data_IF_738162770647
#
_entry.id   IF_738162770647
#
_cell.length_a   1.000
_cell.length_b   1.000
_cell.length_c   1.000
_cell.angle_alpha   90.00
_cell.angle_beta   90.00
_cell.angle_gamma   90.00
#
_symmetry.space_group_name_H-M   'P 1'
#
loop_
_entity.id
_entity.type
_entity.pdbx_description
1 polymer ?
#
# COMPACT_ATOMS: atom_id res chain seq x y z
N UNK A 1 4.78 2.52 -7.67
CA UNK A 1 6.06 1.79 -6.42
C UNK A 1 5.92 0.48 -6.71
N UNK A 2 4.64 -0.78 -5.97
CA UNK A 2 4.83 -1.45 -5.95
C UNK A 2 4.83 -2.24 -7.20
N UNK A 3 4.00 -1.92 -8.10
CA UNK A 3 3.98 -2.84 -9.67
C UNK A 3 5.53 -3.30 -10.22
N UNK A 4 5.93 -1.97 -9.78
CA UNK A 4 7.57 -1.88 -10.42
C UNK A 4 8.37 -3.00 -9.18
N UNK A 5 8.12 -2.93 -8.14
CA UNK A 5 8.82 -4.05 -7.01
C UNK A 5 8.61 -5.39 -7.53
N UNK A 6 7.44 -5.57 -7.41
CA UNK A 6 6.30 -6.89 -7.86
C UNK A 6 7.30 -7.32 -9.58
N UNK A 7 7.04 -7.07 -10.54
CA UNK A 7 8.06 -7.11 -11.46
C UNK A 7 9.53 -7.06 -11.42
N UNK A 8 9.97 -6.07 -10.84
CA UNK A 8 11.76 -6.55 -10.70
C UNK A 8 11.95 -8.20 -9.42
N UNK A 9 11.15 -8.32 -8.72
CA UNK A 9 11.01 -9.91 -8.02
C UNK A 9 11.04 -10.66 -8.47
N UNK A 10 9.28 -10.42 -10.09
CA UNK A 10 9.77 -11.67 -10.34
C UNK A 10 10.34 -11.94 -11.60
N UNK A 11 11.01 -10.64 -12.74
CA UNK A 11 12.67 -10.67 -13.13
C UNK A 11 13.81 -11.57 -12.43
N UNK A 12 13.46 -11.21 -10.76
CA UNK A 12 15.22 -11.87 -10.32
C UNK A 12 15.05 -13.46 -10.05
N UNK A 13 13.61 -14.05 -10.27
CA UNK A 13 13.68 -15.31 -10.03
C UNK A 13 13.47 -16.66 -11.20
N UNK A 14 13.50 -17.91 -11.32
CA UNK A 14 13.86 -18.51 -12.70
C UNK A 14 12.37 -18.20 -13.33
N UNK A 15 12.35 -18.38 -14.84
CA UNK A 15 11.24 -17.75 -15.61
C UNK A 15 10.21 -19.29 -15.20
N UNK A 16 8.72 -19.03 -15.04
CA UNK A 16 7.88 -19.46 -14.50
C UNK A 16 7.60 -20.28 -13.00
N UNK A 17 8.92 -20.18 -12.29
CA UNK A 17 8.96 -20.40 -10.56
C UNK A 17 8.15 -19.69 -10.02
N UNK A 18 7.75 -18.17 -9.95
CA UNK A 18 7.34 -17.61 -9.06
C UNK A 18 5.49 -17.99 -8.84
N UNK A 19 5.65 -18.50 -7.46
CA UNK A 19 4.12 -18.75 -6.90
C UNK A 19 3.29 -17.97 -6.09
N UNK A 20 4.38 -16.74 -5.81
CA UNK A 20 3.60 -15.86 -4.54
C UNK A 20 3.91 -14.46 -4.94
N UNK A 21 3.31 -13.79 -5.24
CA UNK A 21 3.17 -11.77 -5.00
C UNK A 21 2.72 -11.42 -3.52
N UNK A 22 3.38 -11.09 -2.83
CA UNK A 22 2.49 -10.57 -1.62
C UNK A 22 2.43 -9.19 -1.24
N UNK A 23 1.76 -8.42 -1.88
CA UNK A 23 2.33 -6.71 -1.66
C UNK A 23 1.81 -6.45 0.07
N UNK A 24 2.78 -5.73 0.80
CA UNK A 24 2.57 -5.11 2.32
C UNK A 24 2.47 -3.89 2.61
N UNK A 25 1.58 -3.54 3.03
CA UNK A 25 1.67 -2.11 3.18
C UNK A 25 1.49 -1.65 4.42
N UNK A 26 2.29 -1.25 5.47
CA UNK A 26 2.41 -1.07 6.70
C UNK A 26 2.20 0.39 6.97
N UNK A 27 1.27 0.97 7.63
CA UNK A 27 1.99 1.90 8.24
C UNK A 27 2.06 2.43 9.91
N UNK A 28 3.34 1.83 10.56
CA UNK A 28 3.38 2.22 12.07
C UNK A 28 3.79 3.61 12.86
N UNK A 29 2.87 4.38 12.25
CA UNK A 29 2.77 5.57 12.48
C UNK A 29 1.70 5.97 13.47
N UNK A 30 1.78 6.70 14.47
CA UNK A 30 1.01 7.22 15.22
C UNK A 30 0.86 9.05 15.14
N UNK A 31 0.08 9.63 15.03
CA UNK A 31 -0.96 10.68 15.32
C UNK A 31 -1.56 11.68 16.29
N UNK A 32 -1.53 10.62 17.00
CA UNK A 32 -1.71 11.00 18.74
C UNK A 32 -2.92 11.43 19.25
N UNK A 33 -3.96 11.05 18.12
CA UNK A 33 -5.60 11.65 18.32
C UNK A 33 -5.82 9.99 18.58
N UNK A 34 -7.43 10.57 19.20
CA UNK A 34 -8.28 9.02 19.40
C UNK A 34 -8.60 7.81 18.18
N UNK A 35 -8.63 8.86 16.99
CA UNK A 35 -9.22 7.98 15.95
C UNK A 35 -9.13 9.48 14.96
N UNK A 36 -8.23 8.75 13.33
CA UNK A 36 -8.15 9.36 12.31
C UNK A 36 -8.22 9.01 11.34
N UNK A 37 -8.77 9.37 10.30
CA UNK A 37 -8.15 8.68 8.72
C UNK A 37 -7.02 9.45 8.18
N UNK A 38 -6.13 8.77 7.75
CA UNK A 38 -4.77 9.48 6.68
C UNK A 38 -5.91 10.11 5.29
N UNK A 39 -6.57 9.95 5.05
CA UNK A 39 -6.94 10.27 3.80
C UNK A 39 -8.74 10.55 4.14
N UNK A 40 -9.35 11.18 3.03
CA UNK A 40 -10.97 11.31 3.00
C UNK A 40 -11.52 10.54 3.72
N UNK A 41 -12.08 10.59 5.07
CA UNK A 41 -13.03 9.46 5.44
C UNK A 41 -13.90 8.70 4.27
N UNK A 42 -15.01 9.80 3.67
CA UNK A 42 -15.99 8.57 3.08
C UNK A 42 -15.09 7.72 1.55
N UNK A 43 -13.95 8.31 1.78
CA UNK A 43 -13.04 7.36 0.71
C UNK A 43 -12.78 6.06 1.40
N UNK A 44 -12.25 6.11 2.41
CA UNK A 44 -11.20 5.27 3.43
C UNK A 44 -12.23 4.66 3.95
N UNK A 45 -13.46 4.73 4.56
CA UNK A 45 -14.58 3.87 4.90
C UNK A 45 -15.51 3.31 3.73
N UNK A 46 -15.47 3.22 2.66
CA UNK A 46 -15.90 2.93 1.66
C UNK A 46 -15.03 1.86 1.06
N UNK A 47 -13.71 2.08 0.62
CA UNK A 47 -13.10 0.77 0.66
C UNK A 47 -13.26 -0.20 1.55
N UNK A 48 -13.03 -0.36 2.56
CA UNK A 48 -13.17 -1.07 4.12
C UNK A 48 -15.02 -1.65 4.16
N UNK A 49 -15.85 -1.63 3.37
CA UNK A 49 -16.82 -1.72 3.75
C UNK A 49 -17.71 -2.41 2.29
N UNK A 50 -16.25 -2.53 1.47
CA UNK A 50 -16.64 -3.33 -0.24
C UNK A 50 -16.28 -4.76 0.06
N UNK A 51 -16.25 -5.52 -0.92
CA UNK A 51 -16.42 -6.94 -1.03
C UNK A 51 -14.31 -6.76 -1.65
N UNK A 52 -13.74 -7.48 -0.72
CA UNK A 52 -11.71 -7.84 -0.99
C UNK A 52 -11.82 -8.70 -2.30
N UNK A 53 -11.26 -8.27 -3.20
CA UNK A 53 -10.85 -9.23 -4.06
C UNK A 53 -9.50 -9.26 -4.04
N UNK A 54 -9.26 -10.63 -4.37
CA UNK A 54 -7.33 -11.18 -4.68
C UNK A 54 -7.18 -12.13 -5.54
N UNK A 55 -6.10 -12.46 -5.79
CA UNK A 55 -6.38 -13.27 -7.29
C UNK A 55 -5.30 -14.69 -6.40
N UNK A 56 -6.06 -15.45 -6.31
CA UNK A 56 -5.11 -16.64 -5.54
C UNK A 56 -5.82 -18.05 -6.64
N UNK A 57 -4.80 -19.03 -6.45
CA UNK A 57 -4.90 -20.31 -8.06
C UNK A 57 -4.95 -19.42 -9.10
N UNK A 58 -4.39 -18.61 -9.90
CA UNK A 58 -4.77 -17.84 -10.68
C UNK A 58 -6.18 -17.92 -11.32
N UNK A 59 -7.23 -17.53 -10.14
CA UNK A 59 -8.67 -16.88 -10.06
C UNK A 59 -8.96 -15.74 -9.13
N UNK A 60 -9.97 -15.35 -9.48
CA UNK A 60 -10.66 -14.31 -8.64
C UNK A 60 -11.10 -14.83 -7.56
N UNK A 61 -11.05 -14.12 -6.40
CA UNK A 61 -11.60 -14.76 -5.20
C UNK A 61 -12.28 -13.88 -4.36
N UNK A 62 -12.99 -13.88 -3.52
CA UNK A 62 -14.17 -12.68 -2.84
C UNK A 62 -14.34 -12.94 -1.67
N UNK A 63 -13.79 -12.33 -0.55
CA UNK A 63 -13.68 -11.88 1.26
C UNK A 63 -13.96 -10.46 1.58
N UNK A 64 -14.44 -10.95 2.89
CA UNK A 64 -14.58 -9.79 3.80
C UNK A 64 -13.37 -8.50 4.10
N UNK A 65 -14.05 -7.56 4.26
CA UNK A 65 -12.75 -7.03 5.05
C UNK A 65 -12.46 -6.98 6.65
N UNK A 66 -11.19 -7.28 6.62
CA UNK A 66 -10.55 -8.13 8.16
C UNK A 66 -10.75 -9.70 8.43
N UNK A 67 -11.09 -10.03 7.27
CA UNK A 67 -11.07 -11.91 7.23
C UNK A 67 -10.14 -12.55 7.54
N UNK A 68 -9.14 -11.94 6.76
CA UNK A 68 -7.85 -12.86 6.79
C UNK A 68 -6.74 -11.88 7.24
N UNK A 69 -5.76 -12.58 8.27
CA UNK A 69 -5.09 -11.43 9.15
C UNK A 69 -3.96 -12.63 8.80
N UNK A 70 -2.95 -12.08 8.53
CA UNK A 70 -1.10 -12.27 8.85
C UNK A 70 -1.04 -11.42 9.57
N UNK A 71 0.61 -11.64 10.15
CA UNK A 71 1.85 -11.34 10.70
C UNK A 71 2.60 -11.39 10.34
N UNK A 72 3.46 -10.51 10.02
CA UNK A 72 4.67 -10.24 9.84
C UNK A 72 5.86 -9.38 10.63
N UNK A 73 7.42 -10.04 10.24
CA UNK A 73 8.46 -9.15 11.35
C UNK A 73 9.22 -8.72 9.69
N UNK A 74 8.76 -7.18 10.40
CA UNK A 74 9.64 -6.43 8.95
C UNK A 74 10.06 -5.39 8.97
N UNK A 75 11.00 -4.89 8.54
CA UNK A 75 12.10 -4.30 8.73
C UNK A 75 11.79 -2.72 9.15
N UNK A 76 12.60 -2.01 9.93
CA UNK A 76 12.20 -0.98 11.02
C UNK A 76 11.03 -0.61 11.58
N UNK A 77 9.64 -1.75 11.31
CA UNK A 77 8.45 -1.41 12.18
C UNK A 77 8.14 -2.59 13.14
N UNK A 78 9.34 -3.67 12.64
CA UNK A 78 8.57 -4.78 13.71
C UNK A 78 7.69 -5.45 13.63
N UNK A 79 7.34 -6.15 14.32
CA UNK A 79 6.36 -7.48 14.25
C UNK A 79 4.63 -6.67 13.99
N UNK A 80 4.34 -6.94 12.72
CA UNK A 80 3.09 -5.97 12.52
C UNK A 80 1.96 -7.09 12.14
N UNK A 81 0.74 -7.09 11.97
CA UNK A 81 0.03 -7.57 11.87
C UNK A 81 -1.48 -6.61 11.02
N UNK A 82 -1.16 -7.55 9.23
CA UNK A 82 -2.01 -6.88 8.10
C UNK A 82 -3.36 -8.14 7.88
N UNK A 83 -3.83 -7.22 7.11
CA UNK A 83 -5.30 -8.11 6.50
C UNK A 83 -5.37 -8.07 5.13
N UNK A 84 -5.70 -9.42 4.85
CA UNK A 84 -6.09 -9.24 2.91
C UNK A 84 -7.01 -7.60 2.84
N UNK A 85 -6.51 -7.48 1.53
CA UNK A 85 -7.40 -5.98 1.41
C UNK A 85 -7.53 -6.46 -0.49
N UNK A 86 -8.44 -5.30 -0.69
CA UNK A 86 -8.82 -5.16 -1.85
C UNK A 86 -7.86 -4.39 -2.47
N UNK A 87 -6.98 -3.82 -3.80
CA UNK A 87 -6.65 -3.26 -4.74
C UNK A 87 -6.17 -3.34 -5.65
N UNK A 88 -5.85 -2.04 -6.71
CA UNK A 88 -5.66 -2.18 -7.49
C UNK A 88 -5.02 -3.05 -8.63
N UNK A 89 -3.99 -2.24 -8.00
CA UNK A 89 -2.66 -3.55 -8.69
C UNK A 89 -2.75 -5.20 -9.21
N UNK A 90 -3.25 -5.80 -7.87
CA UNK A 90 -3.82 -7.07 -8.37
C UNK A 90 -4.67 -7.47 -9.69
N UNK A 91 -5.42 -6.24 -10.08
CA UNK A 91 -6.10 -6.36 -11.26
C UNK A 91 -5.01 -6.16 -12.05
N UNK A 92 -4.39 -5.77 -12.36
CA UNK A 92 -3.04 -5.42 -13.68
C UNK A 92 -2.04 -6.29 -13.78
N UNK A 93 -1.73 -6.70 -12.24
CA UNK A 93 -0.63 -7.57 -12.02
C UNK A 93 -1.22 -8.78 -12.34
N UNK A 94 -1.86 -9.66 -12.02
CA UNK A 94 -2.22 -10.82 -12.80
C UNK A 94 -3.04 -10.87 -13.99
N UNK A 95 -3.30 -9.74 -14.70
CA UNK A 95 -3.12 -9.71 -16.42
C UNK A 95 -1.76 -9.72 -16.80
N UNK A 96 -0.69 -9.07 -16.16
CA UNK A 96 0.51 -8.79 -16.56
C UNK A 96 1.57 -10.16 -16.29
N UNK A 97 1.53 -10.61 -15.17
CA UNK A 97 2.43 -11.29 -14.47
C UNK A 97 1.83 -12.80 -14.34
N UNK A 98 2.58 -13.86 -15.33
CA UNK A 98 2.26 -15.26 -14.93
C UNK A 98 2.61 -15.66 -13.59
N UNK A 99 1.55 -15.48 -12.47
CA UNK A 99 2.22 -15.89 -11.45
C UNK A 99 0.59 -16.48 -10.55
N UNK A 100 0.38 -17.22 -9.69
CA UNK A 100 -1.15 -17.66 -9.76
C UNK A 100 -1.29 -16.99 -8.18
N UNK A 101 -0.85 -16.36 -7.54
CA UNK A 101 -1.10 -15.73 -6.42
C UNK A 101 -0.50 -14.07 -6.11
N UNK A 102 -1.52 -13.56 -6.17
CA UNK A 102 -1.35 -12.02 -5.98
C UNK A 102 -2.20 -11.23 -4.90
N UNK A 103 -1.65 -10.72 -3.51
CA UNK A 103 -2.63 -10.57 -2.82
C UNK A 103 -1.95 -8.96 -2.40
N UNK A 104 -2.69 -8.54 -1.70
CA UNK A 104 -2.80 -6.99 -0.79
C UNK A 104 -2.98 -7.25 0.49
N UNK A 105 -2.24 -6.63 0.97
CA UNK A 105 -2.16 -6.88 3.08
C UNK A 105 -2.16 -5.54 3.68
N UNK A 106 -3.04 -5.12 3.76
CA UNK A 106 -2.86 -3.47 5.12
C UNK A 106 -2.93 -3.53 6.08
N UNK A 107 -1.90 -3.13 7.08
CA UNK A 107 -1.85 -2.82 8.31
C UNK A 107 -3.05 -2.29 9.28
N UNK A 108 -3.28 -2.78 9.77
CA UNK A 108 -4.65 -2.25 10.84
C UNK A 108 -4.33 -3.05 12.28
N UNK A 109 -3.95 -1.94 13.20
CA UNK A 109 -4.15 -1.64 14.68
C UNK A 109 -5.61 -2.30 15.06
N UNK A 110 -5.50 -2.70 16.41
CA UNK A 110 -6.56 -3.44 16.95
C UNK A 110 -7.82 -2.24 16.75
N UNK A 111 -7.01 -1.06 17.99
CA UNK A 111 -8.19 0.22 18.34
C UNK A 111 -8.68 0.59 16.94
N UNK A 112 -8.23 0.79 15.91
CA UNK A 112 -9.00 0.81 14.41
C UNK A 112 -9.95 0.10 14.19
N UNK A 113 -9.42 -1.08 14.21
CA UNK A 113 -10.70 -1.89 13.95
C UNK A 113 -11.77 -1.56 14.91
N UNK A 114 -11.46 -1.99 15.88
CA UNK A 114 -12.77 -1.44 16.80
C UNK A 114 -13.71 -0.61 16.52
N UNK A 115 -13.03 0.80 16.42
CA UNK A 115 -13.76 1.79 16.34
C UNK A 115 -14.38 2.13 14.85
N UNK A 116 -13.75 1.62 13.91
CA UNK A 116 -14.36 1.08 12.47
C UNK A 116 -15.67 0.52 12.70
N UNK A 117 -15.76 -0.53 13.55
CA UNK A 117 -16.43 -1.95 14.00
C UNK A 117 -17.57 -1.13 14.44
N UNK A 118 -17.79 -0.54 15.38
CA UNK A 118 -18.25 0.38 16.24
C UNK A 118 -19.24 1.11 15.64
N UNK A 119 -18.75 2.25 14.56
CA UNK A 119 -18.50 3.30 13.41
C UNK A 119 -20.24 2.50 12.42
N UNK A 120 -19.58 1.04 11.94
CA UNK A 120 -20.25 0.45 10.89
C UNK A 120 -21.21 0.01 11.87
N UNK A 121 -21.29 -0.89 12.91
CA UNK A 121 -22.34 -1.14 13.81
C UNK A 121 -23.78 -0.31 14.09
N UNK A 122 -23.62 0.94 14.01
CA UNK A 122 -24.53 1.95 14.79
C UNK A 122 -25.17 2.56 13.80
N UNK A 123 -24.55 2.47 11.97
CA UNK A 123 -25.06 2.79 10.86
C UNK A 123 -24.16 4.10 10.18
N UNK A 124 -23.24 4.66 11.40
CA UNK A 124 -22.57 5.87 11.28
C UNK A 124 -21.52 5.90 9.68
N UNK A 125 -21.19 5.22 9.24
CA UNK A 125 -21.00 5.12 7.59
C UNK A 125 -21.66 5.19 7.04
N UNK A 126 -22.70 5.30 7.18
CA UNK A 126 -24.01 4.91 6.15
C UNK A 126 -23.98 6.32 5.26
N UNK A 127 -24.44 6.34 3.74
CA UNK A 127 -24.40 7.56 2.92
C UNK A 127 -25.79 7.63 2.64
N UNK A 128 -26.69 6.68 3.44
CA UNK A 128 -28.42 6.72 3.06
C UNK A 128 -28.82 7.94 4.19
N UNK A 129 -29.58 8.66 3.71
CA UNK A 129 -29.98 9.95 4.81
C UNK A 129 -30.87 9.68 5.72
N UNK A 130 -31.01 9.79 6.86
CA UNK A 130 -31.57 9.56 8.12
C UNK A 130 -32.66 10.60 8.79
N UNK A 131 -33.34 10.44 9.44
CA UNK A 131 -34.03 11.67 10.21
C UNK A 131 -34.06 11.76 11.59
N UNK A 132 -33.52 12.90 11.99
CA UNK A 132 -33.14 12.97 13.83
C UNK A 132 -34.93 12.98 14.27
N UNK A 133 -34.68 12.70 15.61
CA UNK A 133 -35.77 13.21 16.60
C UNK A 133 -36.61 14.60 16.56
N UNK A 134 -35.69 15.56 15.66
CA UNK A 134 -36.18 16.66 16.20
C UNK A 134 -36.61 17.08 14.34
N UNK A 135 -36.83 15.73 13.71
CA UNK A 135 -36.97 16.33 12.37
C UNK A 135 -36.07 16.97 11.13
N UNK A 136 -34.34 16.69 11.22
CA UNK A 136 -33.68 16.95 10.82
C UNK A 136 -33.37 15.74 9.92
N UNK A 137 -32.66 16.21 8.39
CA UNK A 137 -32.44 14.90 7.57
C UNK A 137 -30.82 14.83 8.00
N UNK A 138 -30.01 14.01 8.04
CA UNK A 138 -28.60 13.85 8.24
C UNK A 138 -28.06 13.06 7.49
N UNK A 139 -26.76 12.71 6.94
CA UNK A 139 -26.41 11.98 6.79
C UNK A 139 -25.44 11.17 7.31
N UNK A 140 -25.23 10.48 7.96
CA UNK A 140 -24.32 9.74 8.96
C UNK A 140 -23.05 9.91 8.75
N UNK A 141 -22.36 9.40 7.76
CA UNK A 141 -20.67 9.47 7.10
C UNK A 141 -20.72 10.94 7.44
N UNK A 142 -21.20 11.58 6.77
CA UNK A 142 -21.14 13.35 6.48
C UNK A 142 -21.15 14.02 7.31
N UNK A 143 -21.69 13.48 9.05
CA UNK A 143 -21.47 13.61 10.18
C UNK A 143 -19.87 13.01 10.84
N UNK A 144 -20.01 12.10 11.01
CA UNK A 144 -18.06 10.97 11.01
C UNK A 144 -17.20 12.55 10.65
N UNK A 145 -17.51 12.53 9.34
CA UNK A 145 -16.35 13.07 8.32
C UNK A 145 -16.08 14.48 8.92
N UNK A 146 -17.33 15.41 9.62
CA UNK A 146 -17.32 16.43 10.22
C UNK A 146 -16.66 16.88 11.27
N UNK A 147 -16.40 15.81 12.08
CA UNK A 147 -16.41 15.49 13.71
C UNK A 147 -14.93 14.67 13.83
N UNK A 148 -13.77 14.19 12.65
CA UNK A 148 -13.00 13.89 12.43
C UNK A 148 -11.86 15.07 12.26
N UNK A 149 -10.76 14.85 12.91
CA UNK A 149 -9.85 15.38 12.41
C UNK A 149 -9.16 15.84 11.24
N UNK A 150 -9.03 16.86 10.33
CA UNK A 150 -8.41 16.97 8.95
C UNK A 150 -7.21 16.30 9.02
N UNK A 151 -7.21 15.49 7.53
CA UNK A 151 -5.97 14.52 7.77
C UNK A 151 -4.45 15.53 7.47
N UNK A 152 -4.51 16.50 6.78
CA UNK A 152 -3.88 17.52 6.66
C UNK A 152 -3.39 17.89 7.85
N UNK A 153 -3.89 18.84 9.12
CA UNK A 153 -3.52 19.03 9.91
C UNK A 153 -2.83 17.86 10.86
N UNK A 154 -2.80 16.69 10.76
CA UNK A 154 -2.23 15.43 11.30
C UNK A 154 -0.76 15.21 11.11
N UNK A 155 -0.50 15.78 9.97
CA UNK A 155 1.02 15.79 9.50
C UNK A 155 1.94 16.14 10.59
N UNK A 156 2.10 17.37 10.89
CA UNK A 156 2.96 17.94 12.11
C UNK A 156 3.51 17.33 13.61
N UNK A 157 2.87 16.30 13.88
CA UNK A 157 2.88 15.46 15.43
C UNK A 157 3.05 14.01 14.80
N UNK A 158 2.25 13.64 13.29
CA UNK A 158 2.64 12.60 13.09
C UNK A 158 4.42 11.84 13.18
N UNK A 159 4.27 10.83 14.09
CA UNK A 159 5.26 10.30 14.24
C UNK A 159 5.37 9.10 13.21
N UNK A 160 6.29 7.79 13.88
CA UNK A 160 6.87 6.44 13.34
C UNK A 160 7.15 6.61 12.11
N UNK A 161 6.69 5.35 11.14
CA UNK A 161 7.20 4.80 9.67
C UNK A 161 6.29 4.53 9.14
N UNK A 162 6.18 4.05 7.81
CA UNK A 162 5.74 3.39 7.01
C UNK A 162 6.57 2.25 6.30
N UNK A 163 5.95 1.24 6.18
CA UNK A 163 7.17 -0.05 5.24
C UNK A 163 5.94 -0.85 4.32
N UNK A 164 6.24 -0.32 3.22
CA UNK A 164 5.38 -0.86 2.05
C UNK A 164 6.21 -1.59 1.08
N UNK A 165 5.93 -2.84 0.52
CA UNK A 165 7.01 -3.73 -0.30
C UNK A 165 6.43 -4.67 -0.77
N UNK A 166 6.99 -6.08 -1.52
CA UNK A 166 6.68 -6.86 -2.27
C UNK A 166 7.64 -8.05 -1.46
N UNK A 167 6.82 -9.17 -0.97
CA UNK A 167 7.48 -10.14 -1.02
C UNK A 167 7.38 -11.10 -2.28
N UNK A 168 8.46 -11.75 -2.63
CA UNK A 168 8.10 -12.63 -3.98
C UNK A 168 8.85 -13.59 -3.64
N UNK A 169 8.00 -14.54 -3.52
CA UNK A 169 8.84 -16.18 -3.93
C UNK A 169 8.65 -16.83 -4.87
N UNK A 170 9.65 -17.61 -5.28
CA UNK A 170 10.16 -18.24 -6.56
C UNK A 170 11.03 -19.03 -6.34
N UNK A 171 12.23 -19.26 -7.52
CA UNK A 171 13.67 -20.33 -7.44
C UNK A 171 14.32 -19.22 -7.82
N UNK A 172 15.83 -19.15 -7.36
CA UNK A 172 16.85 -18.31 -7.73
C UNK A 172 17.57 -20.23 -8.46
N UNK A 173 18.09 -19.84 -9.29
CA UNK A 173 19.06 -21.19 -9.62
C UNK A 173 18.35 -22.51 -9.04
N UNK A 174 17.50 -22.49 -9.21
CA UNK A 174 16.62 -24.07 -8.58
C UNK A 174 16.03 -24.31 -7.03
N UNK A 175 16.56 -23.08 -6.50
CA UNK A 175 16.73 -22.92 -5.06
C UNK A 175 15.41 -22.18 -4.77
N UNK A 176 14.50 -22.53 -3.84
CA UNK A 176 13.26 -22.15 -3.58
C UNK A 176 13.99 -20.59 -2.52
N UNK A 177 13.25 -19.58 -2.85
CA UNK A 177 13.96 -18.34 -2.38
C UNK A 177 12.93 -17.38 -2.38
N UNK A 178 12.90 -16.67 -1.17
CA UNK A 178 11.66 -15.60 -0.62
C UNK A 178 12.69 -14.42 -0.78
N UNK A 179 12.09 -13.26 -1.89
CA UNK A 179 12.72 -11.52 -1.34
C UNK A 179 11.73 -10.97 -1.27
N UNK A 180 11.98 -9.50 -0.61
CA UNK A 180 11.31 -8.70 -0.03
C UNK A 180 12.07 -7.38 -0.44
N UNK A 181 10.94 -6.98 -1.43
CA UNK A 181 11.99 -5.37 -2.20
C UNK A 181 11.11 -4.63 -1.58
N UNK A 182 11.61 -3.68 -0.64
CA UNK A 182 10.74 -2.24 0.29
C UNK A 182 11.01 -1.21 0.44
N UNK A 183 10.48 -0.33 0.66
CA UNK A 183 10.34 1.12 1.14
C UNK A 183 10.19 1.57 2.69
N UNK A 184 11.03 2.28 2.96
CA UNK A 184 10.24 2.76 4.46
C UNK A 184 10.61 4.29 4.37
N UNK A 185 9.35 4.61 4.48
CA UNK A 185 9.25 6.46 4.76
C UNK A 185 9.31 7.05 6.52
N UNK A 186 9.70 8.16 7.01
CA UNK A 186 9.41 8.18 8.27
C UNK A 186 8.61 9.92 8.10
N UNK A 187 7.27 9.83 9.19
CA UNK A 187 6.49 10.78 8.63
C UNK A 187 7.13 12.22 9.00
N UNK A 188 7.86 12.02 9.72
CA UNK A 188 8.61 13.47 10.60
C UNK A 188 9.51 13.69 9.59
N UNK A 189 10.24 12.99 8.83
CA UNK A 189 11.22 13.88 7.92
C UNK A 189 10.48 13.82 6.63
N UNK A 190 9.32 13.05 6.08
CA UNK A 190 8.02 13.75 5.30
C UNK A 190 7.62 15.22 5.44
N UNK A 191 7.14 15.31 6.82
CA UNK A 191 7.03 16.40 7.01
C UNK A 191 7.33 17.72 6.93
N UNK A 192 9.00 17.52 7.29
CA UNK A 192 10.05 18.24 7.68
C UNK A 192 10.22 18.84 5.83
N UNK A 193 10.66 17.87 5.11
CA UNK A 193 10.50 18.00 3.45
C UNK A 193 9.45 19.01 3.11
N UNK A 194 7.99 18.44 3.04
CA UNK A 194 7.44 18.88 2.31
C UNK A 194 5.98 19.29 2.52
N UNK A 195 6.18 18.99 4.07
CA UNK A 195 4.84 19.76 4.91
C UNK A 195 3.98 18.43 5.18
N UNK A 196 4.27 17.28 4.18
CA UNK A 196 3.35 16.25 4.38
C UNK A 196 3.70 14.86 5.05
N UNK A 197 2.69 14.36 5.55
CA UNK A 197 3.34 13.00 6.11
C UNK A 197 3.05 11.61 5.20
N UNK A 198 4.25 10.82 6.23
CA UNK A 198 5.24 9.97 5.04
C UNK A 198 3.99 8.84 4.08
N UNK A 199 2.67 9.11 4.02
CA UNK A 199 1.76 8.59 3.31
C UNK A 199 1.29 8.87 1.87
N UNK A 200 0.98 10.44 2.06
CA UNK A 200 1.23 11.21 1.09
C UNK A 200 2.35 11.26 0.24
N UNK A 201 3.76 11.20 1.11
CA UNK A 201 4.78 11.77 0.02
C UNK A 201 5.25 10.19 -0.36
N UNK A 202 5.11 8.79 0.42
CA UNK A 202 4.91 7.75 -0.61
C UNK A 202 3.82 7.64 -2.06
N UNK A 203 2.77 7.97 -1.73
CA UNK A 203 2.17 8.55 -3.10
C UNK A 203 2.50 9.00 -3.75
N UNK A 204 3.05 10.65 -3.36
CA UNK A 204 3.13 11.88 -4.40
C UNK A 204 4.71 11.63 -5.20
N UNK A 205 5.79 10.97 -4.71
CA UNK A 205 6.95 10.89 -5.08
C UNK A 205 6.80 9.95 -6.35
N UNK A 206 5.91 8.72 -6.09
CA UNK A 206 6.37 7.39 -7.62
C UNK A 206 5.51 8.58 -8.80
N UNK A 207 4.39 9.09 -8.62
CA UNK A 207 3.95 9.63 -9.99
C UNK A 207 4.93 10.26 -10.15
N UNK A 208 5.49 11.48 -9.15
CA UNK A 208 6.75 12.51 -9.90
C UNK A 208 7.91 11.76 -10.56
N UNK A 209 8.65 10.74 -10.33
CA UNK A 209 9.38 9.83 -10.49
C UNK A 209 9.21 9.30 -12.52
N UNK A 210 7.79 8.82 -12.20
CA UNK A 210 7.25 8.40 -13.44
C UNK A 210 7.00 9.56 -14.77
N UNK A 211 6.39 10.37 -14.12
CA UNK A 211 6.42 11.89 -14.99
C UNK A 211 7.84 12.56 -15.49
N UNK A 212 9.09 12.07 -14.84
CA UNK A 212 10.17 12.27 -15.42
C UNK A 212 10.95 11.68 -16.04
N UNK A 213 10.59 10.10 -15.90
CA UNK A 213 11.25 9.12 -16.91
C UNK A 213 9.61 9.23 -18.19
N UNK A 214 9.13 9.65 -18.24
CA UNK A 214 8.30 9.91 -19.34
C UNK A 214 9.08 11.00 -19.98
N UNK A 215 8.99 12.02 -19.68
CA UNK A 215 9.95 13.50 -19.97
C UNK A 215 10.77 13.16 -20.77
N UNK A 216 11.56 12.31 -20.22
CA UNK A 216 13.02 11.73 -20.65
C UNK A 216 12.95 10.87 -21.65
N UNK A 217 12.06 10.36 -22.23
CA UNK A 217 12.13 9.70 -22.78
C UNK A 217 11.96 7.63 -22.69
N UNK A 218 13.04 7.52 -21.32
CA UNK A 218 13.02 6.21 -20.87
C UNK A 218 11.92 5.20 -20.83
N UNK A 219 11.11 6.18 -20.15
CA UNK A 219 9.50 5.39 -20.23
C UNK A 219 8.51 6.24 -21.73
N UNK A 220 9.21 6.56 -22.79
CA UNK A 220 8.42 6.86 -23.88
C UNK A 220 7.58 5.73 -24.48
N UNK A 221 6.23 5.10 -24.31
CA UNK A 221 5.89 3.52 -24.51
C UNK A 221 4.98 3.98 -25.83
N UNK A 222 4.79 5.17 -26.21
CA UNK A 222 3.45 5.08 -27.15
C UNK A 222 2.03 4.68 -26.95
N UNK A 223 1.82 4.07 -25.83
CA UNK A 223 0.53 3.81 -25.31
C UNK A 223 0.23 3.10 -24.07
N UNK A 224 -1.01 3.02 -23.99
CA UNK A 224 -1.10 2.61 -22.26
C UNK A 224 -0.78 1.41 -21.94
N UNK A 225 -0.05 1.79 -20.82
CA UNK A 225 0.75 0.64 -19.97
C UNK A 225 0.70 0.95 -18.63
N UNK A 226 0.55 -0.59 -18.10
CA UNK A 226 1.13 -0.54 -16.59
C UNK A 226 2.04 -0.59 -16.05
N UNK A 227 2.69 0.12 -14.60
CA UNK A 227 4.36 -0.09 -14.55
C UNK A 227 4.92 -0.94 -14.46
N UNK A 228 4.32 -2.03 -14.48
CA UNK A 228 4.91 -3.83 -14.29
C UNK A 228 5.31 -4.02 -15.72
N UNK A 229 4.84 -3.59 -16.66
CA UNK A 229 4.95 -3.63 -18.69
C UNK A 229 6.39 -2.68 -19.15
N UNK A 230 7.15 -1.86 -17.98
CA UNK A 230 8.13 -1.17 -17.68
C UNK A 230 9.41 -1.48 -17.36
N UNK A 231 10.88 -0.88 -17.82
CA UNK A 231 11.70 -1.07 -17.41
C UNK A 231 11.84 -0.38 -15.90
N UNK A 232 11.80 -1.52 -14.81
CA UNK A 232 11.98 -0.76 -13.10
C UNK A 232 12.94 -0.30 -12.46
N UNK A 233 14.26 -0.77 -13.18
CA UNK A 233 15.76 -0.45 -13.17
C UNK A 233 15.68 1.37 -12.58
N UNK A 234 15.87 2.14 -13.73
CA UNK A 234 15.46 3.50 -13.77
C UNK A 234 14.73 4.11 -12.88
N UNK A 235 13.59 3.78 -12.79
CA UNK A 235 12.16 3.94 -11.73
C UNK A 235 12.84 4.12 -10.39
N UNK A 236 13.62 2.83 -9.91
CA UNK A 236 14.08 2.65 -8.41
C UNK A 236 15.18 3.63 -8.44
N UNK A 237 16.21 3.44 -9.15
CA UNK A 237 17.09 4.28 -8.91
C UNK A 237 16.78 5.89 -8.93
N UNK A 238 15.57 6.32 -9.73
CA UNK A 238 15.08 7.72 -9.32
C UNK A 238 14.49 7.50 -7.92
N UNK A 239 13.34 7.47 -7.54
CA UNK A 239 13.03 6.73 -6.35
C UNK A 239 14.35 6.95 -5.12
N UNK A 240 15.16 6.51 -5.41
CA UNK A 240 15.99 5.98 -4.61
C UNK A 240 17.23 7.60 -4.14
N UNK A 241 17.18 8.75 -5.53
CA UNK A 241 17.60 10.36 -5.61
C UNK A 241 16.82 10.84 -4.68
N UNK A 242 15.39 10.66 -5.14
CA UNK A 242 14.25 11.32 -4.41
C UNK A 242 13.32 11.40 -3.18
N UNK A 243 14.00 10.82 -2.71
CA UNK A 243 13.20 10.24 -1.13
C UNK A 243 12.82 9.15 -0.69
N UNK A 244 12.93 8.01 -1.58
CA UNK A 244 12.15 6.90 -1.00
C UNK A 244 13.10 5.83 -1.43
N UNK A 245 14.36 5.97 -1.11
CA UNK A 245 15.31 4.77 -0.99
C UNK A 245 14.66 3.12 -0.98
N UNK A 246 14.84 2.34 -1.95
CA UNK A 246 14.44 1.11 -2.00
C UNK A 246 15.29 0.15 -1.51
N UNK A 247 14.74 -1.05 -0.95
CA UNK A 247 16.13 -1.88 -0.07
C UNK A 247 15.17 -3.52 -0.21
N UNK A 248 16.47 -4.34 -0.51
CA UNK A 248 16.08 -5.39 -0.83
C UNK A 248 16.33 -6.48 0.20
N UNK A 249 15.75 -7.63 0.71
CA UNK A 249 16.11 -8.56 1.65
C UNK A 249 15.77 -10.22 1.43
N UNK A 250 16.94 -10.56 1.28
CA UNK A 250 16.95 -11.72 0.79
C UNK A 250 17.99 -12.88 1.95
N UNK A 251 18.17 -13.84 1.22
CA UNK A 251 19.02 -14.69 1.78
C UNK A 251 20.64 -14.21 1.94
N UNK A 252 21.28 -13.06 1.54
CA UNK A 252 22.10 -12.56 1.49
C UNK A 252 21.97 -11.08 2.12
N UNK A 253 21.34 -10.88 3.27
CA UNK A 253 20.60 -9.80 3.91
C UNK A 253 19.93 -8.81 3.48
N UNK A 254 19.69 -7.58 3.99
CA UNK A 254 19.06 -6.43 4.17
C UNK A 254 20.00 -5.26 3.43
N UNK A 255 19.98 -5.15 1.79
CA UNK A 255 20.44 -4.00 1.49
C UNK A 255 19.98 -3.27 0.50
N UNK A 256 20.65 -1.72 0.34
CA UNK A 256 20.11 -0.98 -0.37
C UNK A 256 20.29 -1.18 -2.33
N UNK A 257 18.96 -1.25 -2.90
CA UNK A 257 18.85 -1.79 -3.90
C UNK A 257 19.26 -0.79 -5.27
N UNK A 258 19.87 -0.76 -5.65
CA UNK A 258 20.23 0.13 -6.54
C UNK A 258 20.75 -0.89 -8.09
N UNK A 259 21.12 -0.10 -9.05
CA UNK A 259 21.19 -0.51 -10.22
C UNK A 259 22.69 0.09 -11.54
N UNK A 260 23.54 -0.39 -11.94
CA UNK A 260 24.60 0.37 -12.78
C UNK A 260 23.78 0.82 -14.09
N UNK A 261 23.37 1.62 -14.53
CA UNK A 261 22.34 2.26 -15.47
C UNK A 261 23.10 3.14 -16.35
#
# INVERSE_FOLDING_TARGET
MVNAYARLGYDMMDAGSVTDIDIIDINAGSHGKYFATNFDPEINFREFTGTVYSWQDSKWQSNKMFEVKRTDDLPVVGVQNSYLSGHDEVHSLSANLDVPNIRFWMGFGEHYINVFTVLQSLGLLSEQPVMTAEGQEVVPLKVVKAVLPDPSSLAPEYTGKTCIGDKVKGKINGVETEVFIYNVSDHKDAYNEVGSQGISYTAGVPPVAAAILVATGEWDAGKMVNVEELDAKPFINLLNKIGLPTRIKDSEGDRALEFDI
#
